data_IF_980225442903
#
_entry.id   IF_980225442903
#
_cell.length_a   1.000
_cell.length_b   1.000
_cell.length_c   1.000
_cell.angle_alpha   90.00
_cell.angle_beta   90.00
_cell.angle_gamma   90.00
#
_symmetry.space_group_name_H-M   'P 1'
#
loop_
_entity.id
_entity.type
_entity.pdbx_description
1 polymer ?
#
# COMPACT_ATOMS: atom_id res chain seq x y z
N UNK A 1 3.17 6.73 37.68
CA UNK A 1 2.84 7.68 36.74
C UNK A 1 2.83 7.20 35.29
N UNK A 2 1.82 7.32 34.66
CA UNK A 2 2.09 6.61 33.38
C UNK A 2 2.29 7.54 31.98
N UNK A 3 3.64 6.83 31.52
CA UNK A 3 4.57 7.16 30.42
C UNK A 3 4.20 6.69 28.88
N UNK A 4 4.86 6.44 27.99
CA UNK A 4 4.75 5.82 26.99
C UNK A 4 6.24 5.11 26.68
N UNK A 5 6.01 4.35 26.98
CA UNK A 5 7.39 2.78 26.68
C UNK A 5 7.18 2.22 25.17
N UNK A 6 7.78 1.90 24.48
CA UNK A 6 7.64 1.39 23.24
C UNK A 6 5.86 2.02 22.43
N UNK A 7 5.66 2.96 22.49
CA UNK A 7 4.06 3.28 22.06
C UNK A 7 3.15 3.07 23.06
N UNK A 8 3.08 1.93 24.00
CA UNK A 8 2.44 1.46 24.81
C UNK A 8 1.77 2.68 26.02
N UNK A 9 1.05 2.68 26.62
CA UNK A 9 1.14 3.73 28.28
C UNK A 9 1.21 2.24 28.95
N UNK A 10 2.19 2.96 29.57
CA UNK A 10 2.91 2.08 30.99
C UNK A 10 2.79 2.66 32.34
N UNK A 11 2.24 1.96 33.09
CA UNK A 11 2.25 2.59 35.01
C UNK A 11 3.53 2.22 35.13
N UNK A 12 4.30 3.28 35.25
CA UNK A 12 5.66 3.01 36.19
C UNK A 12 4.84 3.18 38.00
N UNK A 13 5.44 1.59 38.15
CA UNK A 13 5.35 1.98 39.95
C UNK A 13 6.73 2.14 40.31
N UNK A 14 6.41 3.15 41.25
CA UNK A 14 8.11 3.78 41.72
C UNK A 14 8.93 2.53 42.69
N UNK A 15 8.13 1.49 43.35
CA UNK A 15 9.09 0.44 43.69
C UNK A 15 9.72 -0.26 43.19
N UNK A 16 9.39 -0.74 41.63
CA UNK A 16 10.06 -1.42 40.43
C UNK A 16 11.06 -0.64 40.16
N UNK A 17 11.79 0.97 40.26
CA UNK A 17 13.08 1.36 39.69
C UNK A 17 13.92 2.70 40.52
N UNK A 18 13.32 1.59 41.78
CA UNK A 18 14.29 2.41 43.04
C UNK A 18 15.49 2.06 42.80
N UNK A 19 16.28 3.58 43.41
CA UNK A 19 18.12 3.48 42.86
C UNK A 19 18.96 3.48 44.04
N UNK A 20 18.42 2.71 45.22
CA UNK A 20 18.67 2.67 46.56
C UNK A 20 17.97 1.84 47.72
N UNK A 21 18.55 1.53 48.46
CA UNK A 21 17.77 0.13 49.36
C UNK A 21 16.55 0.59 50.18
N UNK A 22 15.48 -0.18 50.46
CA UNK A 22 14.43 0.08 50.18
C UNK A 22 14.37 0.85 52.09
N UNK A 23 15.56 0.10 52.73
CA UNK A 23 15.31 1.05 53.94
C UNK A 23 16.28 2.42 54.62
N UNK A 24 16.07 2.94 52.72
CA UNK A 24 16.43 4.40 53.06
C UNK A 24 15.02 5.40 52.71
N UNK A 25 14.13 4.62 52.48
CA UNK A 25 12.89 4.83 52.26
C UNK A 25 12.16 5.31 54.07
N UNK A 26 11.59 6.50 54.16
CA UNK A 26 10.86 7.20 54.99
C UNK A 26 9.37 6.15 55.37
N UNK A 27 8.83 5.50 57.03
CA UNK A 27 8.32 5.01 57.15
C UNK A 27 6.64 5.74 56.79
N UNK A 28 7.23 6.95 56.80
CA UNK A 28 5.93 7.98 56.90
C UNK A 28 5.43 8.03 55.44
N UNK A 29 6.40 6.85 54.77
CA UNK A 29 5.95 7.45 52.43
C UNK A 29 5.14 5.85 52.44
N UNK A 30 5.34 5.02 53.42
CA UNK A 30 4.79 3.40 53.34
C UNK A 30 3.64 3.36 53.24
N UNK A 31 2.92 2.90 52.22
CA UNK A 31 1.02 2.26 52.57
C UNK A 31 1.26 0.89 53.71
N UNK A 32 0.20 1.87 54.31
CA UNK A 32 0.09 0.65 55.90
C UNK A 32 -1.05 -0.86 55.47
N UNK A 33 -1.48 -0.73 54.13
CA UNK A 33 -2.58 -1.69 53.36
C UNK A 33 -1.58 -2.52 52.75
N UNK A 34 -0.99 -1.98 51.61
CA UNK A 34 -0.06 -2.78 50.71
C UNK A 34 1.95 -2.80 50.97
N UNK A 35 2.27 -2.46 52.14
CA UNK A 35 3.47 -2.20 52.89
C UNK A 35 4.53 -1.70 51.76
N UNK A 36 3.99 -0.71 50.84
CA UNK A 36 4.81 -0.01 49.82
C UNK A 36 4.65 1.52 49.35
N UNK A 37 5.55 1.63 49.34
CA UNK A 37 5.65 3.22 48.58
C UNK A 37 4.25 3.27 48.03
N UNK A 38 3.69 4.49 48.55
CA UNK A 38 2.36 5.13 48.41
C UNK A 38 1.91 5.52 46.84
N UNK A 39 1.03 5.04 46.18
CA UNK A 39 1.42 5.84 45.04
C UNK A 39 -0.48 6.09 44.77
N UNK A 40 -0.43 7.43 44.53
CA UNK A 40 -1.26 8.99 44.65
C UNK A 40 -1.83 8.62 45.69
N UNK A 41 -1.41 9.25 47.27
CA UNK A 41 -1.33 9.02 48.35
C UNK A 41 -2.98 10.19 48.75
N UNK A 42 -3.47 9.41 49.18
CA UNK A 42 -4.53 10.10 50.07
C UNK A 42 -4.78 9.96 51.60
N UNK A 43 -5.13 10.98 52.16
CA UNK A 43 -5.58 10.90 53.69
C UNK A 43 -6.68 10.57 54.01
N UNK A 44 -7.13 10.05 54.49
CA UNK A 44 -8.35 9.45 55.84
C UNK A 44 -8.31 9.44 56.76
N UNK A 45 -9.65 9.68 57.45
CA UNK A 45 -9.72 9.79 58.94
C UNK A 45 -9.18 11.24 59.76
N UNK A 46 -9.49 11.48 61.08
CA UNK A 46 -9.34 12.57 61.35
C UNK A 46 -7.76 12.94 61.49
N UNK A 47 -7.58 11.35 62.23
CA UNK A 47 -5.75 11.29 62.46
C UNK A 47 -4.86 11.30 61.82
N UNK A 48 -5.33 11.26 60.35
CA UNK A 48 -4.81 11.99 59.10
C UNK A 48 -3.72 11.23 58.33
N UNK A 49 -4.37 9.38 58.70
CA UNK A 49 -3.83 8.39 58.25
C UNK A 49 -3.61 8.22 56.73
N UNK A 50 -3.03 7.93 55.58
CA UNK A 50 -2.50 7.88 54.70
C UNK A 50 -2.23 6.59 53.90
N UNK A 51 -2.99 6.47 52.97
CA UNK A 51 -3.14 5.26 51.99
C UNK A 51 -2.30 5.65 50.40
N UNK A 52 -2.40 4.55 49.98
CA UNK A 52 -2.47 4.70 48.32
C UNK A 52 -3.81 4.54 48.01
N UNK A 53 -4.36 5.81 47.12
CA UNK A 53 -5.97 5.84 46.43
C UNK A 53 -6.72 4.51 46.28
N UNK A 54 -6.06 3.51 45.63
CA UNK A 54 -6.47 2.57 44.85
C UNK A 54 -6.62 0.88 45.78
N UNK A 55 -5.29 1.60 46.96
CA UNK A 55 -5.81 0.37 48.39
C UNK A 55 -6.64 1.21 49.40
N UNK A 56 -7.33 1.88 49.62
CA UNK A 56 -7.93 2.56 50.58
C UNK A 56 -9.07 2.27 49.87
N UNK A 57 -9.86 2.00 48.32
CA UNK A 57 -10.63 2.44 48.00
C UNK A 57 -11.31 0.98 47.84
N UNK A 58 -10.49 -0.34 47.96
CA UNK A 58 -10.59 -1.51 47.70
C UNK A 58 -11.09 -2.18 48.84
N UNK A 59 -10.01 -1.27 50.24
CA UNK A 59 -10.44 -1.77 51.35
C UNK A 59 -12.07 -0.77 51.93
N UNK A 60 -11.94 0.16 51.45
CA UNK A 60 -13.56 0.59 51.92
C UNK A 60 -14.79 -0.38 51.01
N UNK A 61 -14.57 -0.30 49.49
CA UNK A 61 -16.13 -1.55 49.20
C UNK A 61 -15.54 -2.67 49.55
N UNK A 62 -14.84 -3.67 50.26
CA UNK A 62 -14.94 -4.68 51.24
C UNK A 62 -15.19 -4.69 52.35
N UNK A 63 -14.57 -3.86 53.48
CA UNK A 63 -15.43 -3.53 54.60
C UNK A 63 -16.78 -2.78 54.83
N UNK A 64 -17.39 -1.91 53.79
CA UNK A 64 -18.14 -1.26 53.89
C UNK A 64 -19.63 -2.10 54.72
N UNK A 65 -20.05 -1.71 55.72
CA UNK A 65 -21.29 -2.93 56.43
C UNK A 65 -22.99 -1.72 55.71
N UNK A 66 -23.53 -2.63 55.14
CA UNK A 66 -24.76 -2.27 54.63
C UNK A 66 -26.17 -2.50 55.03
N UNK A 67 -25.62 -3.60 56.34
CA UNK A 67 -26.68 -4.07 57.29
C UNK A 67 -27.12 -3.27 58.38
N UNK A 68 -26.11 -2.22 58.85
CA UNK A 68 -26.72 -1.01 59.88
C UNK A 68 -25.82 -0.50 60.37
N UNK A 69 -26.52 1.04 59.78
CA UNK A 69 -25.94 2.41 59.98
C UNK A 69 -24.69 3.02 58.49
N UNK A 70 -24.72 1.82 57.82
CA UNK A 70 -23.93 2.03 56.65
C UNK A 70 -22.50 2.88 56.88
N UNK A 71 -21.59 1.94 57.43
CA UNK A 71 -20.35 2.04 57.66
C UNK A 71 -19.04 1.82 57.77
N UNK A 72 -18.02 2.41 57.85
CA UNK A 72 -16.36 2.15 57.52
C UNK A 72 -15.77 2.48 58.46
N UNK A 73 -14.76 2.00 58.32
CA UNK A 73 -13.47 2.08 59.20
C UNK A 73 -11.70 2.51 58.55
N UNK A 74 -11.41 3.52 60.14
CA UNK A 74 -9.88 3.36 59.06
C UNK A 74 -8.99 2.31 59.56
N UNK A 75 -8.55 1.71 58.27
CA UNK A 75 -7.44 0.62 58.02
C UNK A 75 -6.73 0.62 59.16
N UNK A 76 -5.84 1.29 59.57
CA UNK A 76 -5.21 1.73 60.67
C UNK A 76 -5.32 1.98 62.54
N UNK A 77 -6.24 2.85 62.36
CA UNK A 77 -6.54 3.16 63.71
C UNK A 77 -8.01 2.89 64.08
N UNK A 78 -8.38 2.16 63.10
CA UNK A 78 -10.17 1.82 63.15
C UNK A 78 -11.12 2.37 63.31
N UNK A 79 -11.04 3.73 63.75
CA UNK A 79 -11.94 4.87 63.78
C UNK A 79 -13.39 4.69 63.01
N UNK A 80 -14.27 4.69 63.38
CA UNK A 80 -15.51 4.66 62.53
C UNK A 80 -16.17 5.79 62.09
N UNK A 81 -16.55 5.73 60.54
CA UNK A 81 -17.25 6.83 59.85
C UNK A 81 -18.21 6.27 59.53
N UNK A 82 -19.70 7.28 59.80
CA UNK A 82 -20.94 6.85 58.76
C UNK A 82 -21.29 7.17 57.75
N UNK A 83 -21.63 7.04 56.96
CA UNK A 83 -21.92 7.51 55.44
C UNK A 83 -23.64 7.39 55.32
N UNK A 84 -24.35 8.46 54.30
CA UNK A 84 -25.64 8.31 53.91
C UNK A 84 -25.13 8.32 52.63
N UNK A 85 -25.63 6.99 52.01
CA UNK A 85 -25.86 6.85 50.22
C UNK A 85 -26.65 7.27 49.83
N UNK A 86 -26.08 8.31 48.94
CA UNK A 86 -27.01 8.89 47.66
C UNK A 86 -27.19 8.30 46.81
N UNK A 87 -28.36 7.62 46.25
CA UNK A 87 -28.65 6.95 45.62
C UNK A 87 -28.25 6.13 44.91
N UNK A 88 -28.37 4.42 44.56
CA UNK A 88 -27.91 3.41 44.30
C UNK A 88 -28.59 3.32 42.41
N UNK A 89 -28.37 4.08 41.24
CA UNK A 89 -28.33 3.77 40.41
C UNK A 89 -27.33 2.89 39.62
N UNK A 90 -26.94 1.96 39.23
CA UNK A 90 -25.94 1.08 38.26
C UNK A 90 -24.63 0.98 38.85
N UNK A 91 -24.32 0.53 40.02
CA UNK A 91 -23.41 -0.15 40.47
C UNK A 91 -21.59 0.98 40.88
N UNK A 92 -22.05 2.21 39.92
CA UNK A 92 -21.04 3.52 40.70
C UNK A 92 -21.37 4.21 42.27
N UNK A 93 -20.71 4.08 43.05
CA UNK A 93 -20.85 4.59 44.02
C UNK A 93 -20.02 5.67 44.34
N UNK A 94 -21.29 6.87 44.39
CA UNK A 94 -20.29 8.35 44.59
C UNK A 94 -20.57 8.97 46.04
N UNK A 95 -19.88 8.61 46.62
CA UNK A 95 -19.51 8.79 47.99
C UNK A 95 -19.54 10.21 48.24
N UNK A 96 -20.56 11.11 48.68
CA UNK A 96 -20.54 12.24 48.96
C UNK A 96 -19.70 12.89 50.21
N UNK A 97 -18.83 12.84 50.60
CA UNK A 97 -18.21 13.34 52.31
C UNK A 97 -16.96 13.70 51.30
N UNK A 98 -16.90 15.18 52.27
CA UNK A 98 -16.25 16.50 52.47
C UNK A 98 -14.39 15.89 52.45
N UNK A 99 -14.12 14.76 53.32
CA UNK A 99 -13.10 14.19 53.82
C UNK A 99 -12.98 12.46 53.44
N UNK A 100 -13.43 12.14 52.67
CA UNK A 100 -12.78 10.87 51.63
C UNK A 100 -11.81 11.68 50.51
N UNK A 101 -10.52 10.42 50.60
CA UNK A 101 -9.79 10.48 49.65
C UNK A 101 -9.24 11.59 49.28
N UNK A 102 -9.13 12.36 50.09
CA UNK A 102 -8.64 13.82 49.91
C UNK A 102 -7.22 13.57 49.50
N UNK A 103 -6.62 13.95 48.56
CA UNK A 103 -5.23 14.31 48.19
C UNK A 103 -3.90 14.06 49.14
N UNK A 104 -3.03 13.76 49.47
CA UNK A 104 -1.99 14.03 50.39
C UNK A 104 -0.98 14.96 49.67
N UNK A 105 -0.80 16.21 49.58
CA UNK A 105 0.05 16.75 48.49
C UNK A 105 1.10 17.11 49.21
N UNK A 106 1.37 16.85 50.65
CA UNK A 106 3.06 17.00 50.94
C UNK A 106 3.60 15.53 50.56
N UNK A 107 2.72 14.41 51.24
CA UNK A 107 3.78 12.84 50.81
C UNK A 107 3.78 12.92 49.77
N UNK A 108 2.87 13.51 48.34
CA UNK A 108 3.71 13.33 46.93
C UNK A 108 4.51 14.15 47.22
N UNK A 109 4.72 15.11 47.30
CA UNK A 109 6.26 15.63 47.23
C UNK A 109 6.89 15.77 48.04
N UNK A 110 6.99 14.72 48.99
CA UNK A 110 8.29 13.80 49.44
C UNK A 110 8.53 12.59 48.99
N UNK A 111 7.44 11.78 48.14
CA UNK A 111 7.61 11.03 46.96
C UNK A 111 8.17 11.07 45.83
N UNK A 112 8.17 12.57 45.40
CA UNK A 112 8.70 12.99 43.89
C UNK A 112 10.05 13.25 44.23
N UNK A 113 10.33 13.61 45.42
CA UNK A 113 12.11 13.63 45.59
C UNK A 113 12.93 12.62 45.69
N UNK A 114 11.86 11.38 45.82
CA UNK A 114 12.98 9.84 46.19
C UNK A 114 13.76 9.72 45.04
N UNK A 115 14.85 9.21 44.80
CA UNK A 115 15.61 8.91 43.36
C UNK A 115 15.67 7.38 42.66
N UNK A 116 15.74 7.73 42.03
CA UNK A 116 15.19 6.33 40.74
C UNK A 116 15.99 6.11 39.69
N UNK A 117 16.34 5.28 39.44
CA UNK A 117 16.52 4.99 38.04
C UNK A 117 15.46 5.09 36.53
N UNK A 118 16.45 5.98 35.60
CA UNK A 118 15.30 5.79 34.32
C UNK A 118 14.34 4.57 33.59
N UNK A 119 13.30 4.56 34.23
CA UNK A 119 12.59 3.42 33.10
C UNK A 119 13.13 2.72 32.01
N UNK A 120 14.74 3.24 31.22
CA UNK A 120 14.81 2.64 29.96
C UNK A 120 16.78 2.26 30.59
N UNK A 121 16.78 2.23 31.90
CA UNK A 121 18.02 1.68 32.31
C UNK A 121 17.73 -0.12 32.63
N UNK A 122 16.66 -0.88 32.12
CA UNK A 122 16.52 -2.02 32.42
C UNK A 122 16.11 -2.60 31.27
N UNK A 123 16.57 -3.76 31.22
CA UNK A 123 16.54 -4.62 29.79
C UNK A 123 15.82 -4.55 29.08
N UNK A 124 14.18 -4.76 29.91
CA UNK A 124 13.31 -5.49 29.61
C UNK A 124 11.59 -4.94 30.32
N UNK A 125 10.50 -5.11 29.99
CA UNK A 125 9.80 -5.20 31.14
C UNK A 125 9.42 -6.10 32.07
N UNK A 126 10.49 -6.57 32.46
CA UNK A 126 10.71 -7.26 33.89
C UNK A 126 11.41 -6.83 34.78
N UNK A 127 11.65 -5.90 34.18
CA UNK A 127 13.21 -4.45 35.38
C UNK A 127 14.35 -5.26 35.20
N UNK A 128 15.29 -6.00 34.45
CA UNK A 128 16.05 -6.49 34.73
C UNK A 128 17.21 -5.64 34.28
N UNK A 129 18.04 -5.81 35.50
CA UNK A 129 19.25 -4.90 35.39
C UNK A 129 20.20 -5.02 34.22
N UNK A 130 20.74 -4.05 33.33
CA UNK A 130 21.73 -4.10 32.37
C UNK A 130 23.21 -4.50 33.24
N UNK A 131 23.77 -5.15 32.66
CA UNK A 131 24.63 -5.87 32.31
C UNK A 131 25.81 -4.88 32.58
N UNK A 132 26.71 -4.30 33.02
CA UNK A 132 27.60 -3.22 33.03
C UNK A 132 28.26 -3.36 31.48
N UNK A 133 28.70 -3.77 31.37
CA UNK A 133 28.67 -3.78 29.88
C UNK A 133 28.05 -3.73 28.68
N UNK A 134 26.41 -3.81 28.87
CA UNK A 134 25.46 -3.63 27.93
C UNK A 134 25.40 -1.70 27.48
N UNK A 135 25.54 -1.13 26.71
CA UNK A 135 25.70 0.13 27.10
C UNK A 135 24.59 0.34 26.26
N UNK A 136 23.29 0.15 26.46
CA UNK A 136 22.12 -0.25 25.94
C UNK A 136 21.01 -0.03 26.87
N UNK A 137 21.21 1.30 27.73
CA UNK A 137 20.23 2.08 28.19
C UNK A 137 20.36 3.07 29.13
N UNK A 138 19.80 4.21 29.58
CA UNK A 138 19.69 4.88 30.57
C UNK A 138 20.41 4.71 31.97
N UNK A 139 21.47 5.10 32.08
CA UNK A 139 21.97 4.98 33.95
C UNK A 139 21.92 5.91 34.73
N UNK A 140 21.19 6.78 34.51
CA UNK A 140 20.55 8.33 34.78
C UNK A 140 19.88 7.75 36.46
N UNK A 141 20.11 8.28 37.09
CA UNK A 141 19.30 8.46 38.57
C UNK A 141 18.63 9.69 38.73
N UNK A 142 17.20 10.20 38.65
CA UNK A 142 16.43 10.80 38.94
C UNK A 142 15.90 11.04 39.56
N UNK A 143 15.21 12.20 40.32
CA UNK A 143 13.77 12.23 40.99
C UNK A 143 12.70 11.73 40.82
N UNK A 144 11.64 10.88 41.00
CA UNK A 144 10.65 10.46 40.66
C UNK A 144 9.99 11.58 40.33
N UNK A 145 9.81 12.59 40.27
CA UNK A 145 8.81 13.77 40.44
C UNK A 145 8.86 14.24 38.63
N UNK A 146 10.71 14.02 38.44
CA UNK A 146 10.74 14.33 36.74
C UNK A 146 11.10 13.16 36.02
N UNK A 147 10.50 12.16 36.28
CA UNK A 147 10.57 10.93 35.64
C UNK A 147 10.09 11.58 34.08
N UNK A 148 8.51 11.96 33.94
CA UNK A 148 7.53 12.20 32.85
C UNK A 148 8.75 13.64 31.58
N UNK A 149 9.77 14.79 32.67
CA UNK A 149 10.43 15.33 31.88
C UNK A 149 11.75 14.64 30.97
N UNK A 150 12.58 13.92 31.88
CA UNK A 150 13.25 12.94 31.73
C UNK A 150 13.30 12.03 30.06
N UNK A 151 12.09 11.31 30.31
CA UNK A 151 11.56 10.55 29.15
C UNK A 151 11.50 11.00 27.86
N UNK A 152 11.21 12.19 27.78
CA UNK A 152 10.64 13.38 26.59
C UNK A 152 12.29 13.59 25.95
N UNK A 153 13.23 13.93 26.82
CA UNK A 153 14.38 14.02 26.24
C UNK A 153 15.76 12.95 26.58
N UNK A 154 15.18 11.65 26.90
CA UNK A 154 16.05 10.54 27.20
C UNK A 154 16.81 9.74 26.04
N UNK A 155 18.09 9.66 25.59
CA UNK A 155 18.69 9.02 24.26
C UNK A 155 18.36 7.86 24.08
N UNK A 156 17.90 7.31 25.48
CA UNK A 156 17.85 5.59 25.21
C UNK A 156 16.08 5.50 24.82
N UNK A 157 15.33 6.68 25.24
CA UNK A 157 14.11 6.07 24.92
C UNK A 157 13.70 5.44 23.82
N UNK A 158 12.25 4.92 23.66
CA UNK A 158 11.80 4.22 22.59
C UNK A 158 11.23 5.48 21.12
N UNK A 159 11.58 4.98 19.92
CA UNK A 159 10.72 5.81 19.06
C UNK A 159 10.63 4.76 17.76
N UNK A 160 9.57 5.04 17.57
CA UNK A 160 9.02 4.25 16.16
C UNK A 160 9.44 4.74 14.92
N UNK A 161 10.17 3.93 14.04
CA UNK A 161 10.78 4.36 12.80
C UNK A 161 9.56 4.92 12.06
N UNK A 162 9.24 5.63 10.61
CA UNK A 162 8.71 6.38 9.97
C UNK A 162 8.31 5.11 8.87
N UNK A 163 8.79 3.50 8.89
CA UNK A 163 8.80 2.18 8.16
C UNK A 163 8.23 1.56 8.93
N UNK A 164 7.76 1.73 10.31
CA UNK A 164 6.94 0.57 10.78
C UNK A 164 5.92 -0.25 10.43
N UNK A 165 5.17 0.26 9.33
CA UNK A 165 4.17 -0.30 8.59
C UNK A 165 4.34 -1.13 7.85
N UNK A 166 6.01 -1.40 7.10
CA UNK A 166 6.39 -1.93 6.49
C UNK A 166 7.50 -2.89 7.00
N UNK A 167 7.13 -3.42 8.35
CA UNK A 167 7.77 -4.28 9.07
C UNK A 167 9.23 -3.53 10.08
N UNK A 168 9.56 -2.34 9.79
CA UNK A 168 10.78 -2.08 10.84
C UNK A 168 9.83 -1.62 11.86
N UNK A 169 10.89 -2.26 13.15
CA UNK A 169 11.15 -2.69 14.14
C UNK A 169 11.33 -0.94 15.56
N UNK A 170 11.15 -0.75 16.29
CA UNK A 170 11.11 0.31 17.26
C UNK A 170 12.63 0.41 17.90
N UNK A 171 13.36 1.36 17.84
CA UNK A 171 14.48 1.87 17.60
C UNK A 171 14.85 3.10 19.00
N UNK A 172 15.79 2.57 19.12
CA UNK A 172 16.18 4.44 20.60
C UNK A 172 16.89 5.43 19.98
N UNK A 173 16.46 6.34 20.14
CA UNK A 173 16.51 7.67 20.14
C UNK A 173 17.86 8.31 19.79
N UNK A 174 18.71 7.27 20.29
CA UNK A 174 20.77 7.24 20.03
C UNK A 174 21.16 6.87 18.83
N UNK A 175 19.99 5.83 18.22
CA UNK A 175 20.45 5.15 17.09
C UNK A 175 19.70 5.52 15.92
N UNK A 176 18.99 6.20 16.07
CA UNK A 176 18.31 6.95 15.21
C UNK A 176 18.40 7.59 13.42
N UNK A 177 19.74 8.79 13.73
CA UNK A 177 19.98 8.96 12.43
C UNK A 177 20.85 7.24 11.75
N UNK A 178 21.89 7.07 12.75
CA UNK A 178 22.82 5.72 11.91
C UNK A 178 21.84 4.71 11.60
N UNK A 179 20.19 4.60 12.37
CA UNK A 179 19.25 3.83 11.75
C UNK A 179 18.29 4.17 10.00
N UNK A 180 18.24 5.43 9.98
CA UNK A 180 17.46 5.99 8.73
C UNK A 180 18.71 5.94 7.79
N UNK A 181 19.75 6.23 7.84
CA UNK A 181 20.84 6.01 6.72
C UNK A 181 20.89 4.69 6.28
N UNK A 182 20.77 3.62 7.05
CA UNK A 182 20.69 2.14 6.86
C UNK A 182 19.25 1.20 6.82
N UNK A 183 18.16 1.89 6.97
CA UNK A 183 16.88 1.46 6.81
C UNK A 183 16.47 0.61 5.57
N UNK A 184 16.49 -0.61 5.85
CA UNK A 184 16.39 -1.54 4.72
C UNK A 184 14.25 -1.59 4.24
N UNK A 185 13.48 -1.06 5.38
CA UNK A 185 12.33 -0.43 4.34
C UNK A 185 11.65 0.58 4.93
N UNK A 186 12.66 1.62 4.57
CA UNK A 186 12.54 2.86 4.39
C UNK A 186 11.66 2.85 2.81
N UNK A 187 11.07 3.94 2.48
CA UNK A 187 10.35 4.27 1.12
C UNK A 187 11.03 4.85 0.58
N UNK A 188 11.60 4.57 -0.32
CA UNK A 188 12.46 5.95 -1.39
C UNK A 188 11.29 5.70 -2.80
N UNK A 189 11.62 7.22 -3.19
CA UNK A 189 11.09 7.31 -4.88
C UNK A 189 12.47 6.88 -5.71
N UNK A 190 12.19 5.91 -6.72
CA UNK A 190 12.84 5.61 -7.74
C UNK A 190 12.76 7.15 -8.64
N UNK A 191 14.41 7.75 -8.85
CA UNK A 191 14.80 8.65 -9.68
C UNK A 191 14.01 8.83 -10.96
N UNK A 192 14.08 7.59 -11.96
CA UNK A 192 14.49 7.17 -12.76
C UNK A 192 12.57 7.59 -13.43
N UNK A 193 11.65 6.39 -12.23
CA UNK A 193 10.42 6.66 -12.73
C UNK A 193 9.27 6.65 -11.72
N UNK A 194 9.70 7.79 -10.84
CA UNK A 194 9.07 7.80 -9.68
C UNK A 194 8.35 7.08 -8.63
N UNK A 195 8.37 6.16 -9.32
CA UNK A 195 7.33 4.92 -8.39
C UNK A 195 8.24 4.50 -6.73
N UNK A 196 7.45 4.59 -5.75
CA UNK A 196 7.99 3.93 -4.41
C UNK A 196 7.90 2.59 -4.09
N UNK A 197 9.53 2.23 -3.88
CA UNK A 197 9.86 0.93 -3.46
C UNK A 197 10.67 0.89 -1.71
N UNK A 198 10.71 -0.14 -2.01
CA UNK A 198 11.76 -0.34 0.09
C UNK A 198 13.23 -0.08 -0.67
N UNK A 199 13.89 0.31 0.37
CA UNK A 199 15.35 0.34 0.04
C UNK A 199 16.07 -1.10 -0.52
N UNK A 200 15.22 -2.29 0.31
CA UNK A 200 15.71 -3.49 0.57
C UNK A 200 15.36 -4.04 -0.67
N UNK A 201 14.84 -3.57 -1.86
CA UNK A 201 13.91 -3.98 -3.02
C UNK A 201 14.71 -2.90 -3.98
N UNK A 202 15.25 -2.41 -3.77
CA UNK A 202 16.40 -1.44 -4.37
C UNK A 202 16.26 -2.28 -6.09
N UNK A 203 16.97 -3.04 -5.93
CA UNK A 203 17.98 -4.01 -6.91
C UNK A 203 17.22 -4.17 -7.74
N UNK A 204 15.64 -5.40 -6.96
CA UNK A 204 14.93 -6.26 -7.44
C UNK A 204 14.07 -4.66 -8.66
N UNK A 205 13.96 -3.49 -8.14
CA UNK A 205 12.96 -2.43 -8.49
C UNK A 205 13.73 -2.05 -9.79
N UNK A 206 15.15 -2.09 -9.61
CA UNK A 206 16.23 -1.71 -10.55
C UNK A 206 16.45 -2.88 -12.35
N UNK A 207 15.87 -3.62 -11.42
CA UNK A 207 16.34 -4.38 -12.76
C UNK A 207 14.77 -4.89 -13.68
N UNK A 208 13.46 -4.50 -13.01
CA UNK A 208 13.11 -4.23 -14.17
C UNK A 208 12.07 -2.70 -14.36
N UNK A 209 12.46 -2.08 -13.24
CA UNK A 209 12.43 -0.21 -13.81
C UNK A 209 12.00 0.28 -15.22
N UNK A 210 11.04 0.60 -15.50
CA UNK A 210 11.03 1.15 -17.09
C UNK A 210 11.69 1.84 -17.62
N UNK A 211 12.27 3.01 -17.32
CA UNK A 211 13.01 4.23 -17.40
C UNK A 211 14.95 3.55 -16.97
N UNK A 212 14.98 2.68 -16.93
CA UNK A 212 16.05 1.83 -16.52
C UNK A 212 17.09 1.73 -18.05
N UNK A 213 17.88 2.57 -18.57
CA UNK A 213 18.67 2.51 -19.83
C UNK A 213 19.86 1.09 -19.54
N UNK A 214 19.29 0.24 -20.50
CA UNK A 214 19.94 -1.25 -20.73
C UNK A 214 20.78 -1.66 -22.13
N UNK A 215 21.54 -1.55 -22.14
CA UNK A 215 21.92 -2.05 -23.31
C UNK A 215 20.90 -2.78 -24.42
N UNK A 216 21.30 -2.47 -26.05
CA UNK A 216 20.71 -3.49 -26.59
C UNK A 216 21.35 -4.79 -27.12
N UNK A 217 20.48 -5.94 -27.37
CA UNK A 217 21.31 -7.00 -27.60
C UNK A 217 22.01 -6.68 -29.25
N UNK A 218 21.41 -6.41 -29.74
CA UNK A 218 21.78 -6.29 -31.31
C UNK A 218 22.71 -4.97 -31.35
N UNK A 219 22.60 -3.61 -31.00
CA UNK A 219 23.60 -2.53 -31.50
C UNK A 219 24.19 -2.41 -30.05
N UNK A 220 25.07 -0.79 -30.08
CA UNK A 220 26.38 -0.88 -28.89
C UNK A 220 25.35 0.22 -28.38
N UNK A 221 23.99 0.67 -28.52
CA UNK A 221 22.95 1.98 -27.87
C UNK A 221 22.47 1.52 -26.66
N UNK A 222 22.33 2.26 -25.81
CA UNK A 222 21.95 2.12 -24.33
C UNK A 222 20.22 2.99 -24.54
N UNK A 223 19.33 2.01 -24.51
CA UNK A 223 17.89 2.72 -24.30
C UNK A 223 17.56 2.20 -23.37
N UNK A 224 16.24 2.95 -22.99
CA UNK A 224 15.33 2.88 -22.08
C UNK A 224 14.70 1.18 -22.18
N UNK A 225 13.90 0.78 -21.19
CA UNK A 225 13.70 -0.33 -21.13
C UNK A 225 12.08 -0.51 -21.44
N UNK A 226 10.99 1.03 -21.52
CA UNK A 226 10.12 1.02 -21.97
C UNK A 226 10.12 0.73 -23.63
N UNK A 227 11.31 1.89 -23.88
CA UNK A 227 11.50 1.93 -25.38
C UNK A 227 12.05 0.92 -26.52
N UNK A 228 12.69 -0.23 -25.31
CA UNK A 228 13.43 -1.14 -26.00
C UNK A 228 12.21 -1.90 -27.42
N UNK A 229 11.28 -1.88 -27.08
CA UNK A 229 10.87 -2.67 -28.33
C UNK A 229 10.35 -2.11 -29.40
N UNK A 230 10.36 -0.92 -29.25
CA UNK A 230 10.34 0.39 -30.16
C UNK A 230 11.20 0.34 -31.14
N UNK A 231 12.32 0.32 -30.28
CA UNK A 231 13.89 0.02 -30.67
C UNK A 231 14.02 -0.84 -31.57
N UNK A 232 13.69 -2.00 -31.50
CA UNK A 232 13.85 -3.33 -32.36
C UNK A 232 13.04 -3.00 -33.59
N UNK A 233 12.15 -2.55 -33.52
CA UNK A 233 11.82 -2.41 -34.89
C UNK A 233 12.32 -1.39 -35.83
N UNK A 234 13.28 -0.66 -35.73
CA UNK A 234 14.22 0.51 -36.19
C UNK A 234 15.35 0.07 -36.13
N UNK A 235 16.17 -0.76 -34.88
CA UNK A 235 17.37 -0.97 -34.75
C UNK A 235 18.11 -1.59 -36.50
N UNK A 236 19.45 -0.69 -36.37
CA UNK A 236 20.08 -1.30 -37.79
C UNK A 236 21.16 -2.37 -37.87
N UNK A 237 21.23 -2.84 -36.20
CA UNK A 237 21.95 -3.98 -36.54
C UNK A 237 20.94 -5.09 -35.98
N UNK A 238 19.74 -4.65 -36.14
CA UNK A 238 18.53 -6.08 -35.69
C UNK A 238 18.57 -7.20 -36.79
N UNK A 239 18.19 -8.45 -36.21
CA UNK A 239 18.42 -8.99 -36.95
C UNK A 239 16.66 -9.65 -37.90
N UNK A 240 16.66 -9.22 -39.27
CA UNK A 240 15.36 -9.47 -39.53
C UNK A 240 15.61 -10.66 -40.76
N UNK A 241 14.30 -11.46 -40.61
CA UNK A 241 14.29 -12.11 -41.85
C UNK A 241 14.06 -11.58 -43.69
N UNK A 242 14.54 -12.48 -44.65
CA UNK A 242 14.35 -11.88 -45.79
C UNK A 242 12.07 -11.87 -45.80
N UNK A 243 12.28 -10.98 -46.73
CA UNK A 243 10.65 -10.79 -47.13
C UNK A 243 10.85 -11.88 -48.35
N UNK A 244 11.46 -12.81 -48.83
CA UNK A 244 10.73 -13.93 -49.31
C UNK A 244 11.41 -15.13 -49.31
N UNK A 245 11.23 -15.34 -47.36
CA UNK A 245 10.72 -16.45 -46.57
C UNK A 245 10.03 -17.22 -47.32
N UNK A 246 8.69 -17.21 -47.56
CA UNK A 246 7.43 -17.98 -48.00
C UNK A 246 7.61 -17.86 -49.24
N UNK A 247 9.19 -18.00 -50.14
CA UNK A 247 9.18 -18.11 -51.71
C UNK A 247 10.15 -19.01 -51.19
N UNK A 248 10.84 -19.29 -50.59
CA UNK A 248 12.11 -20.25 -50.24
C UNK A 248 13.44 -19.34 -49.65
N UNK A 249 13.54 -17.88 -49.35
CA UNK A 249 14.60 -17.39 -49.06
C UNK A 249 14.80 -17.79 -47.49
N UNK A 250 15.40 -18.88 -46.28
CA UNK A 250 15.37 -18.84 -44.76
C UNK A 250 16.58 -17.89 -44.23
N UNK A 251 17.20 -17.16 -44.93
CA UNK A 251 18.51 -15.85 -44.65
C UNK A 251 18.00 -15.10 -43.92
N UNK A 252 18.77 -14.96 -42.22
CA UNK A 252 18.50 -14.18 -41.59
C UNK A 252 19.99 -13.08 -41.37
N UNK A 253 19.64 -11.73 -41.58
CA UNK A 253 20.59 -11.03 -42.13
C UNK A 253 20.62 -9.54 -40.78
N UNK A 254 21.20 -8.55 -40.48
CA UNK A 254 21.31 -7.32 -40.03
C UNK A 254 20.26 -6.37 -40.69
N UNK A 255 19.36 -5.97 -40.24
CA UNK A 255 18.74 -4.80 -41.11
C UNK A 255 19.71 -3.44 -42.14
N UNK A 256 20.76 -3.03 -41.93
CA UNK A 256 21.38 -2.34 -42.29
C UNK A 256 21.95 -3.03 -43.75
N UNK A 257 21.89 -4.43 -43.63
CA UNK A 257 22.42 -5.36 -44.61
C UNK A 257 21.56 -5.39 -45.79
N UNK A 258 20.32 -4.86 -45.10
CA UNK A 258 19.36 -5.50 -46.30
C UNK A 258 19.22 -5.16 -48.01
N UNK A 259 19.81 -4.08 -48.45
CA UNK A 259 19.94 -3.85 -49.47
C UNK A 259 20.95 -4.33 -50.26
N UNK A 260 22.19 -4.77 -49.59
CA UNK A 260 23.22 -5.41 -49.79
C UNK A 260 22.65 -7.31 -50.13
N UNK A 261 22.21 -7.85 -48.97
CA UNK A 261 21.78 -9.00 -49.16
C UNK A 261 20.42 -9.55 -50.15
N UNK A 262 19.46 -8.07 -50.59
CA UNK A 262 18.89 -8.15 -52.12
C UNK A 262 19.54 -8.38 -52.91
N UNK A 263 20.30 -7.13 -52.98
CA UNK A 263 21.26 -6.76 -54.54
C UNK A 263 22.11 -8.23 -54.76
N UNK A 264 22.38 -8.92 -53.81
CA UNK A 264 23.29 -10.43 -54.03
C UNK A 264 23.44 -11.55 -54.56
N UNK A 265 21.63 -12.25 -55.11
CA UNK A 265 21.06 -12.97 -55.31
C UNK A 265 20.36 -13.27 -56.74
N UNK A 266 21.11 -13.92 -57.89
CA UNK A 266 20.13 -14.39 -58.85
C UNK A 266 18.81 -14.83 -58.40
N UNK A 267 18.88 -15.76 -57.01
CA UNK A 267 17.69 -16.76 -56.72
C UNK A 267 16.54 -15.55 -56.46
N UNK A 268 16.86 -14.04 -56.07
CA UNK A 268 15.69 -13.31 -55.24
C UNK A 268 15.00 -13.40 -56.65
N UNK A 269 15.43 -13.13 -57.70
CA UNK A 269 14.68 -12.85 -58.82
C UNK A 269 13.42 -14.28 -59.54
N UNK A 270 14.12 -15.49 -59.12
CA UNK A 270 12.87 -16.44 -58.89
C UNK A 270 11.82 -16.45 -57.75
N UNK A 271 12.17 -16.18 -56.97
CA UNK A 271 11.27 -15.76 -55.87
C UNK A 271 10.54 -14.56 -55.94
N UNK A 272 10.73 -13.62 -56.92
CA UNK A 272 10.40 -12.49 -57.02
C UNK A 272 9.32 -12.65 -58.54
N UNK A 273 9.64 -13.56 -59.03
CA UNK A 273 8.73 -14.19 -59.88
C UNK A 273 7.68 -15.26 -59.42
N UNK A 274 7.78 -15.80 -58.36
CA UNK A 274 6.57 -16.61 -57.64
C UNK A 274 6.10 -15.75 -56.81
N UNK A 275 6.87 -15.01 -56.05
CA UNK A 275 6.02 -13.66 -55.22
C UNK A 275 4.63 -13.29 -56.21
N UNK A 276 4.94 -13.17 -57.61
CA UNK A 276 4.60 -12.24 -58.63
C UNK A 276 3.17 -12.99 -58.91
N UNK A 277 3.80 -14.65 -59.66
CA UNK A 277 2.54 -15.55 -59.97
C UNK A 277 1.56 -15.98 -58.59
N UNK A 278 2.09 -16.19 -57.41
CA UNK A 278 1.01 -16.44 -56.35
C UNK A 278 0.43 -15.16 -55.91
N UNK A 279 0.91 -13.85 -55.93
CA UNK A 279 -0.18 -12.42 -56.00
C UNK A 279 -1.08 -12.39 -57.38
N UNK A 280 -0.72 -12.90 -58.52
CA UNK A 280 -1.60 -12.77 -59.60
C UNK A 280 -2.21 -13.76 -59.39
N UNK A 281 -2.37 -15.01 -58.91
CA UNK A 281 -3.38 -16.30 -58.57
C UNK A 281 -4.30 -15.68 -57.28
N UNK A 282 -4.34 -15.09 -56.53
CA UNK A 282 -4.72 -14.81 -55.05
C UNK A 282 -6.04 -13.30 -56.34
N UNK A 283 -5.42 -12.68 -57.33
CA UNK A 283 -6.27 -12.05 -57.95
C UNK A 283 -7.14 -12.32 -58.47
N UNK A 284 -7.02 -13.41 -59.24
CA UNK A 284 -7.63 -14.46 -60.26
C UNK A 284 -8.68 -14.59 -59.30
N UNK A 285 -8.44 -15.50 -58.16
CA UNK A 285 -9.04 -15.63 -56.96
C UNK A 285 -10.14 -14.74 -56.33
N UNK A 286 -9.62 -13.50 -56.20
CA UNK A 286 -10.71 -12.58 -56.01
C UNK A 286 -11.43 -12.04 -57.28
N UNK A 287 -10.78 -12.01 -57.94
CA UNK A 287 -12.01 -11.76 -59.59
C UNK A 287 -12.67 -12.72 -59.70
N UNK A 288 -12.61 -14.14 -59.68
CA UNK A 288 -13.68 -15.26 -59.44
C UNK A 288 -14.34 -14.92 -58.26
N UNK A 289 -14.06 -14.62 -57.02
CA UNK A 289 -14.79 -14.83 -56.03
C UNK A 289 -16.07 -13.58 -56.34
N UNK A 290 -15.62 -12.25 -56.60
CA UNK A 290 -16.26 -11.20 -57.05
C UNK A 290 -17.39 -11.57 -58.17
N UNK A 291 -16.84 -12.02 -59.30
CA UNK A 291 -17.65 -12.59 -60.07
C UNK A 291 -18.59 -13.42 -59.94
N UNK A 292 -18.38 -14.62 -58.93
CA UNK A 292 -19.27 -15.53 -58.52
C UNK A 292 -20.53 -14.42 -57.96
N UNK A 293 -19.95 -13.21 -56.74
CA UNK A 293 -20.96 -12.74 -55.87
C UNK A 293 -21.52 -11.73 -56.88
N UNK A 294 -21.59 -11.35 -58.09
CA UNK A 294 -21.97 -10.71 -58.92
C UNK A 294 -23.09 -11.45 -59.59
N UNK A 295 -22.99 -13.16 -60.32
CA UNK A 295 -23.93 -13.77 -61.04
C UNK A 295 -25.37 -14.26 -59.84
N UNK A 296 -24.76 -14.40 -58.31
CA UNK A 296 -25.62 -14.81 -57.61
C UNK A 296 -27.07 -13.24 -57.70
N UNK A 297 -26.32 -12.32 -57.88
CA UNK A 297 -27.05 -11.11 -58.27
C UNK A 297 -27.90 -11.12 -59.07
N UNK A 298 -28.05 -12.17 -60.40
CA UNK A 298 -28.54 -12.21 -61.77
C UNK A 298 -29.86 -13.26 -61.18
N UNK A 299 -29.71 -13.74 -60.29
CA UNK A 299 -30.51 -15.14 -59.89
C UNK A 299 -31.68 -14.68 -59.01
N UNK A 300 -32.13 -13.42 -59.06
CA UNK A 300 -32.89 -12.60 -58.09
C UNK A 300 -34.41 -12.69 -59.35
N UNK A 301 -35.46 -13.22 -59.07
CA UNK A 301 -36.01 -13.64 -60.25
C UNK A 301 -37.01 -12.25 -59.67
N UNK A 302 -37.27 -11.05 -61.13
CA UNK A 302 -38.52 -10.02 -61.67
C UNK A 302 -39.75 -10.93 -61.56
N UNK A 303 -40.64 -11.02 -60.32
CA UNK A 303 -41.86 -11.35 -60.21
C UNK A 303 -42.51 -9.93 -61.24
N UNK A 304 -42.82 -10.55 -62.11
CA UNK A 304 -43.76 -9.35 -63.09
C UNK A 304 -44.91 -9.11 -61.98
N UNK A 305 -44.74 -7.65 -62.28
CA UNK A 305 -46.06 -6.92 -61.39
C UNK A 305 -45.98 -6.07 -60.45
N UNK A 306 -45.48 -4.77 -60.58
CA UNK A 306 -45.32 -3.49 -59.96
C UNK A 306 -44.88 -2.60 -60.82
N UNK A 307 -45.41 -1.61 -61.45
CA UNK A 307 -45.11 -0.29 -62.49
C UNK A 307 -44.51 0.64 -61.67
N UNK A 308 -43.37 0.62 -61.21
CA UNK A 308 -42.41 1.56 -61.36
C UNK A 308 -40.80 0.83 -61.58
N UNK A 309 -40.36 1.47 -62.64
CA UNK A 309 -39.62 1.01 -63.71
C UNK A 309 -38.28 1.17 -62.57
N UNK A 310 -37.79 0.95 -61.69
CA UNK A 310 -36.39 0.93 -60.73
C UNK A 310 -36.72 -0.05 -59.11
N UNK A 311 -36.09 -1.33 -59.62
CA UNK A 311 -36.03 -1.58 -58.94
C UNK A 311 -34.95 -1.55 -57.58
N UNK A 312 -34.69 -1.22 -56.50
CA UNK A 312 -33.48 -1.14 -55.68
C UNK A 312 -33.32 -2.16 -54.31
N UNK A 313 -31.97 -2.46 -54.54
CA UNK A 313 -32.21 -3.62 -53.30
C UNK A 313 -31.03 -3.20 -52.52
N UNK A 314 -30.73 -3.05 -51.14
CA UNK A 314 -30.27 -2.91 -49.94
C UNK A 314 -29.63 -4.02 -49.49
N UNK A 315 -28.27 -4.02 -49.36
CA UNK A 315 -27.55 -5.10 -48.72
C UNK A 315 -26.08 -4.32 -48.20
N UNK A 316 -25.93 -4.73 -46.94
CA UNK A 316 -24.56 -4.27 -46.44
C UNK A 316 -23.35 -5.62 -46.62
N UNK A 317 -22.61 -4.68 -47.44
CA UNK A 317 -21.22 -5.31 -47.94
C UNK A 317 -19.90 -4.92 -47.05
N UNK A 318 -19.67 -6.07 -46.63
CA UNK A 318 -18.05 -5.12 -45.73
C UNK A 318 -18.64 -4.57 -44.61
N UNK A 319 -19.32 -4.56 -43.74
CA UNK A 319 -20.07 -3.57 -42.97
C UNK A 319 -20.66 -1.86 -43.28
N UNK A 320 -20.50 -1.80 -44.64
CA UNK A 320 -20.60 -0.56 -45.25
C UNK A 320 -22.36 -0.59 -46.53
N UNK A 321 -23.29 0.42 -46.09
CA UNK A 321 -24.31 -0.17 -46.78
C UNK A 321 -24.08 0.18 -48.65
N UNK A 322 -24.78 -0.60 -48.98
CA UNK A 322 -24.48 -0.75 -50.52
C UNK A 322 -25.86 -0.43 -51.13
N UNK A 323 -26.25 0.42 -52.29
CA UNK A 323 -27.82 -0.16 -52.96
C UNK A 323 -27.38 -0.59 -54.32
N UNK A 324 -28.27 -1.50 -54.62
CA UNK A 324 -28.57 -1.74 -56.09
C UNK A 324 -29.51 -1.02 -56.62
N UNK A 325 -29.33 -0.58 -58.07
CA UNK A 325 -30.19 -0.02 -58.58
C UNK A 325 -30.37 -0.66 -59.95
N UNK A 326 -31.16 -1.50 -60.48
CA UNK A 326 -31.60 -2.00 -61.74
C UNK A 326 -32.80 -1.36 -62.10
N UNK A 327 -32.48 -0.62 -63.43
CA UNK A 327 -33.54 0.35 -64.33
C UNK A 327 -33.75 0.14 -65.90
N UNK A 328 -35.26 -0.60 -65.90
CA UNK A 328 -35.34 -0.99 -67.11
C UNK A 328 -35.62 0.40 -68.23
N UNK A 329 -35.13 0.19 -69.46
CA UNK A 329 -35.23 1.35 -70.27
C UNK A 329 -36.72 1.03 -71.65
N UNK A 330 -37.71 1.70 -71.59
CA UNK A 330 -39.03 1.60 -72.06
C UNK A 330 -38.60 0.61 -73.07
N UNK A 331 -37.64 0.98 -73.70
CA UNK A 331 -37.81 0.71 -75.59
C UNK A 331 -36.62 -0.50 -76.06
N UNK A 332 -36.02 -1.54 -74.99
CA UNK A 332 -35.06 -2.33 -76.06
C UNK A 332 -34.87 -3.60 -74.25
N UNK A 333 -34.56 -4.72 -74.74
CA UNK A 333 -34.23 -5.80 -74.05
C UNK A 333 -33.16 -5.39 -73.19
N UNK A 334 -32.78 -3.93 -72.60
CA UNK A 334 -31.08 -3.84 -71.89
C UNK A 334 -31.45 -3.27 -70.71
N UNK A 335 -31.07 -3.39 -69.25
CA UNK A 335 -30.63 -3.27 -67.89
C UNK A 335 -29.57 -2.48 -67.93
N UNK A 336 -30.14 -1.20 -67.44
CA UNK A 336 -28.68 -0.74 -66.80
C UNK A 336 -28.81 -0.91 -65.25
N UNK A 337 -27.40 -1.28 -64.88
CA UNK A 337 -27.45 -2.00 -63.20
C UNK A 337 -26.19 -1.17 -62.85
N UNK A 338 -26.51 -0.62 -61.93
CA UNK A 338 -25.81 0.72 -60.71
C UNK A 338 -25.42 0.21 -59.67
N UNK A 339 -24.18 0.12 -59.18
CA UNK A 339 -23.82 -0.40 -57.69
C UNK A 339 -23.15 0.82 -56.86
N UNK A 340 -24.15 1.38 -56.04
CA UNK A 340 -23.45 2.61 -55.42
C UNK A 340 -23.13 2.05 -54.27
N UNK A 341 -21.91 2.98 -53.55
CA UNK A 341 -21.98 2.79 -51.96
C UNK A 341 -21.26 4.34 -51.50
N UNK A 342 -21.96 4.89 -50.46
CA UNK A 342 -21.95 6.07 -49.86
C UNK A 342 -21.97 7.18 -51.20
N UNK A 343 -23.10 7.01 -51.81
CA UNK A 343 -23.33 8.27 -52.87
C UNK A 343 -22.52 8.22 -53.92
N UNK A 344 -21.47 7.18 -53.87
CA UNK A 344 -20.49 7.08 -55.30
C UNK A 344 -20.81 5.76 -55.46
N UNK A 345 -20.67 5.81 -57.29
CA UNK A 345 -20.52 4.58 -58.27
C UNK A 345 -19.36 4.18 -58.41
N UNK A 346 -19.40 2.61 -57.91
CA UNK A 346 -18.41 1.98 -57.54
C UNK A 346 -18.58 1.05 -59.39
N UNK A 347 -19.52 0.76 -59.65
CA UNK A 347 -19.83 -0.28 -61.02
C UNK A 347 -21.20 0.36 -62.06
N UNK A 348 -20.93 0.15 -62.99
CA UNK A 348 -21.30 0.58 -63.89
C UNK A 348 -21.39 -0.42 -65.08
N UNK A 349 -22.63 -1.22 -65.41
CA UNK A 349 -22.83 -1.94 -66.54
C UNK A 349 -24.07 -2.40 -67.36
N UNK A 350 -23.88 -2.22 -68.67
CA UNK A 350 -25.17 -2.45 -69.42
C UNK A 350 -25.39 -4.22 -69.97
N UNK A 351 -26.55 -4.78 -69.33
CA UNK A 351 -26.60 -6.44 -69.81
C UNK A 351 -27.68 -6.26 -70.69
N UNK A 352 -27.93 -6.93 -71.53
CA UNK A 352 -28.60 -7.61 -72.65
C UNK A 352 -29.82 -8.60 -72.02
#
# INVERSE_FOLDING_TARGET
MEVLIKGEKRIININNILSGKETDIKEQLICKICQSIMMNPVQFCESGHVFCKECLTKWLQKNVNLNSNSSMCCPTCRQVYYYKPLFIEQNNFTMNQKYLLSSNNEIKRKINKIKVHCPYYFKNDELKEIEENNDNGCREIIRFGDVANHIETCEYRFITCSSQNNGCKDLRYKDKDNHYESCPYITLQCSLCNSDHLRKDEEEHLAICPNVKVPCKFCSSNIERNHLIVHYTECPDYLIECEFKDYGCNDTFKRCDKEVHLSQYRYHYDFNLKKINALSTELEKFKIYYSKKIIVFEKVNISEGKKSNIVSISKSLFGQHCMLYVSKKEKYSHFDVFIKSNNKTIFEGNYL
#
